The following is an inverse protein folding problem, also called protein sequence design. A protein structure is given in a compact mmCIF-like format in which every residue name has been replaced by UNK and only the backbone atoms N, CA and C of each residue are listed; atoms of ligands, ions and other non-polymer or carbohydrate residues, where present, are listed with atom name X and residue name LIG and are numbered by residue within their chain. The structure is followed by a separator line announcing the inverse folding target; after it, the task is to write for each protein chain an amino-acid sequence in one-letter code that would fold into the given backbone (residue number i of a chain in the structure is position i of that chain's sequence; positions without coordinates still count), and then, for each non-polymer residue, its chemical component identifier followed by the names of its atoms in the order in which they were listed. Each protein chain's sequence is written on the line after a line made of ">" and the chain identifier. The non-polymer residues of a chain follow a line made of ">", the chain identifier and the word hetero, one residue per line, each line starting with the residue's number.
data_IF_669420305408
#
_entry.id   IF_669420305408
#
_cell.length_a   1.000
_cell.length_b   1.000
_cell.length_c   1.000
_cell.angle_alpha   90.00
_cell.angle_beta   90.00
_cell.angle_gamma   90.00
#
_symmetry.space_group_name_H-M   'P 1'
#
loop_
_entity.id
_entity.type
_entity.pdbx_description
1 polymer ?
#
# COMPACT_ATOMS: atom_id res chain seq x y z
N UNK A 1 20.33 0.78 -15.13
CA UNK A 1 19.28 0.51 -13.82
C UNK A 1 18.77 1.57 -13.65
N UNK A 2 17.83 1.96 -13.77
CA UNK A 2 17.09 3.59 -13.10
C UNK A 2 16.96 3.57 -11.70
N UNK A 3 17.77 4.56 -10.70
CA UNK A 3 17.62 4.61 -9.40
C UNK A 3 16.88 5.29 -9.06
N UNK A 4 15.97 6.32 -9.90
CA UNK A 4 14.82 7.21 -9.37
C UNK A 4 13.90 7.07 -9.85
N UNK A 5 12.41 7.05 -9.17
CA UNK A 5 11.53 6.94 -9.56
C UNK A 5 10.88 8.52 -10.08
N UNK A 6 9.52 8.24 -10.94
CA UNK A 6 8.83 9.23 -10.97
C UNK A 6 7.91 9.69 -9.69
N UNK A 7 8.10 11.11 -9.69
CA UNK A 7 7.54 11.31 -8.24
C UNK A 7 6.39 11.97 -8.66
N UNK A 8 4.94 11.99 -7.71
CA UNK A 8 4.13 12.59 -7.45
C UNK A 8 4.45 14.11 -8.00
N UNK A 9 3.20 14.55 -8.72
CA UNK A 9 3.36 16.07 -9.11
C UNK A 9 2.23 17.10 -7.58
N UNK A 10 2.00 18.14 -7.18
CA UNK A 10 1.69 18.85 -6.83
C UNK A 10 0.17 19.04 -7.22
N UNK A 11 0.03 18.96 -9.06
CA UNK A 11 -1.31 18.64 -9.00
C UNK A 11 -2.40 17.37 -8.75
N UNK A 12 -1.33 16.35 -8.78
CA UNK A 12 -1.92 15.12 -8.66
C UNK A 12 -2.18 14.53 -6.84
N UNK A 13 -1.26 15.41 -6.01
CA UNK A 13 -1.21 15.69 -4.79
C UNK A 13 -2.96 16.01 -4.34
N UNK A 14 -2.58 17.07 -5.20
CA UNK A 14 -4.17 18.50 -4.74
C UNK A 14 -5.17 17.47 -5.06
N UNK A 15 -5.45 17.13 -6.37
CA UNK A 15 -6.30 16.53 -6.73
C UNK A 15 -6.99 15.59 -6.11
N UNK A 16 -5.67 14.35 -5.25
CA UNK A 16 -6.34 13.40 -4.30
C UNK A 16 -7.06 14.11 -3.08
N UNK A 17 -6.51 15.31 -2.48
CA UNK A 17 -6.97 15.43 -1.59
C UNK A 17 -8.37 16.66 -1.94
N UNK A 18 -8.44 17.19 -2.70
CA UNK A 18 -9.78 18.31 -2.81
C UNK A 18 -11.02 17.77 -4.02
N UNK A 19 -10.27 16.72 -4.97
CA UNK A 19 -11.20 16.56 -6.17
C UNK A 19 -11.76 15.41 -5.84
N UNK A 20 -11.04 14.29 -5.60
CA UNK A 20 -12.12 12.73 -6.16
C UNK A 20 -13.10 13.12 -4.94
N UNK A 21 -14.11 13.68 -5.04
CA UNK A 21 -15.65 13.09 -4.05
C UNK A 21 -15.58 14.22 -3.01
N UNK A 22 -14.52 14.54 -2.74
CA UNK A 22 -14.93 15.26 -1.31
C UNK A 22 -14.87 14.04 -0.04
N UNK A 23 -14.25 13.48 -0.47
CA UNK A 23 -13.59 12.12 0.94
C UNK A 23 -12.87 13.46 1.82
N UNK A 24 -12.96 13.13 2.76
CA UNK A 24 -12.41 13.88 4.23
C UNK A 24 -10.84 13.13 4.15
N UNK A 25 -9.69 13.77 4.33
CA UNK A 25 -8.76 13.50 4.51
C UNK A 25 -8.34 12.32 5.70
N UNK A 26 -8.78 12.61 6.68
CA UNK A 26 -8.72 11.69 7.76
C UNK A 26 -9.32 10.26 7.53
N UNK A 27 -10.58 10.24 6.61
CA UNK A 27 -11.21 8.91 5.85
C UNK A 27 -9.90 8.37 4.58
N UNK A 28 -9.33 9.45 3.98
CA UNK A 28 -8.29 9.43 3.08
C UNK A 28 -7.26 8.32 3.92
N UNK A 29 -6.34 8.79 4.84
CA UNK A 29 -5.50 8.43 5.63
C UNK A 29 -5.99 7.01 6.06
N UNK A 30 -6.90 7.09 6.42
CA UNK A 30 -7.61 5.81 7.54
C UNK A 30 -7.71 4.15 6.31
N UNK A 31 -7.91 5.20 4.82
CA UNK A 31 -8.26 3.78 3.90
C UNK A 31 -6.55 3.19 3.39
N UNK A 32 -5.70 4.31 3.15
CA UNK A 32 -4.45 3.87 2.90
C UNK A 32 -3.98 3.19 3.74
N UNK A 33 -3.18 3.63 4.92
CA UNK A 33 -2.86 2.38 5.86
C UNK A 33 -3.64 1.43 6.15
N UNK A 34 -4.67 1.03 6.08
CA UNK A 34 -5.10 -0.10 6.22
C UNK A 34 -5.24 -0.94 5.10
N UNK A 35 -5.42 -0.32 3.90
CA UNK A 35 -4.99 -1.24 2.62
C UNK A 35 -3.66 -1.38 2.32
N UNK A 36 -2.67 -0.46 2.19
CA UNK A 36 -1.19 -0.62 2.93
C UNK A 36 -0.75 -2.13 3.84
N UNK A 37 -1.25 -2.03 5.01
CA UNK A 37 -0.88 -2.72 6.04
C UNK A 37 -1.81 -4.53 5.27
N UNK A 38 -2.80 -4.46 4.97
CA UNK A 38 -3.64 -5.37 4.17
C UNK A 38 -2.60 -5.90 3.04
N UNK A 39 -2.24 -5.19 2.29
CA UNK A 39 -0.86 -5.26 1.19
C UNK A 39 0.23 -6.02 1.52
N UNK A 40 0.80 -5.61 2.82
CA UNK A 40 2.07 -6.25 3.59
C UNK A 40 1.60 -7.53 4.30
N UNK A 41 0.57 -7.67 4.63
CA UNK A 41 -0.28 -8.87 5.47
C UNK A 41 -0.11 -10.29 4.56
N UNK A 42 -0.53 -9.58 3.15
CA UNK A 42 -0.85 -10.59 2.15
C UNK A 42 0.36 -10.96 1.51
N UNK A 43 1.69 -10.26 1.14
CA UNK A 43 2.81 -10.44 0.87
C UNK A 43 3.13 -11.59 1.93
N UNK A 44 3.36 -11.07 3.08
CA UNK A 44 4.30 -11.78 4.32
C UNK A 44 3.12 -13.23 3.92
N UNK A 45 1.80 -13.33 4.11
CA UNK A 45 1.48 -15.03 4.00
C UNK A 45 2.01 -15.87 3.03
N UNK A 46 2.02 -14.95 2.13
CA UNK A 46 1.80 -15.74 0.56
C UNK A 46 4.03 -15.66 0.66
N UNK A 47 4.26 -15.00 1.33
CA UNK A 47 5.56 -15.74 1.36
C UNK A 47 6.92 -14.83 -0.01
N UNK A 48 5.80 -14.38 0.15
CA UNK A 48 6.73 -12.88 -1.50
C UNK A 48 7.63 -12.29 -0.94
N UNK A 49 9.03 -11.99 -1.32
CA UNK A 49 10.39 -11.10 -1.05
C UNK A 49 9.47 -10.05 -0.55
N UNK A 50 10.23 -8.98 0.22
CA UNK A 50 9.84 -7.89 0.81
C UNK A 50 9.84 -7.00 0.03
N UNK A 51 10.93 -7.01 -1.24
CA UNK A 51 11.14 -6.53 -2.54
C UNK A 51 9.95 -6.33 -3.72
N UNK A 52 9.18 -7.46 -3.88
CA UNK A 52 7.63 -7.93 -4.39
C UNK A 52 6.84 -6.83 -3.50
N UNK A 53 6.52 -7.02 -2.43
CA UNK A 53 5.44 -6.45 -1.57
C UNK A 53 5.63 -5.05 -1.43
N UNK A 54 6.73 -4.79 -1.08
CA UNK A 54 7.32 -2.91 -1.27
C UNK A 54 6.46 -2.41 -2.74
N UNK A 55 7.53 -3.08 -3.60
CA UNK A 55 6.83 -2.71 -5.03
C UNK A 55 5.57 -2.16 -5.31
N UNK A 56 4.73 -3.72 -4.78
CA UNK A 56 3.00 -3.45 -4.60
C UNK A 56 2.29 -2.57 -4.25
N UNK A 57 2.64 -2.29 -2.80
CA UNK A 57 2.26 -1.18 -2.02
C UNK A 57 2.89 0.49 -2.46
N UNK A 58 3.68 0.19 -3.99
CA UNK A 58 4.25 1.93 -4.16
C UNK A 58 3.33 2.05 -5.48
N UNK A 59 3.26 0.84 -6.11
CA UNK A 59 1.86 0.56 -7.49
C UNK A 59 0.49 0.73 -7.04
N UNK A 60 -0.08 0.40 -5.84
CA UNK A 60 -0.92 0.61 -5.46
C UNK A 60 -1.54 2.24 -5.06
N UNK A 61 -0.19 2.96 -4.47
CA UNK A 61 -0.14 4.05 -4.32
C UNK A 61 -0.31 5.30 -5.27
N UNK A 62 0.39 4.18 -6.66
CA UNK A 62 0.52 5.44 -7.76
C UNK A 62 -1.15 5.76 -8.45
N UNK A 63 -1.82 4.43 -8.16
CA UNK A 63 -2.66 4.06 -8.96
C UNK A 63 -3.91 4.88 -8.08
N UNK A 64 -3.83 4.84 -7.10
CA UNK A 64 -5.03 6.23 -5.71
C UNK A 64 -4.02 7.56 -6.05
N UNK A 65 -2.90 8.01 -6.49
CA UNK A 65 -3.21 9.30 -7.59
C UNK A 65 -3.64 9.71 -8.35
N UNK A 66 -4.13 8.83 -9.38
CA UNK A 66 -4.74 9.16 -10.47
C UNK A 66 -6.45 8.65 -10.48
N UNK A 67 -6.52 7.65 -9.99
CA UNK A 67 -7.54 7.01 -9.36
C UNK A 67 -8.31 7.13 -8.03
N UNK A 68 -10.20 7.79 -8.01
CA UNK A 68 -10.62 8.05 -6.81
C UNK A 68 -10.70 6.74 -5.84
N UNK A 69 -10.39 6.71 -4.32
CA UNK A 69 -10.33 5.75 -3.65
C UNK A 69 -11.75 4.98 -3.71
N UNK A 70 -12.76 5.70 -4.18
CA UNK A 70 -14.12 4.83 -3.31
C UNK A 70 -14.28 4.06 -5.38
N UNK A 71 -13.51 3.96 -6.30
CA UNK A 71 -13.94 3.69 -7.63
C UNK A 71 -14.04 2.72 -7.32
N UNK A 72 -13.16 1.60 -6.51
CA UNK A 72 -12.94 0.10 -6.53
C UNK A 72 -13.21 -0.99 -4.96
N UNK A 73 -13.56 -1.77 -4.64
CA UNK A 73 -12.83 -1.99 -3.43
C UNK A 73 -11.88 -2.12 -2.51
N UNK A 74 -11.10 -1.86 -1.49
CA UNK A 74 -9.89 -1.59 -1.53
C UNK A 74 -8.92 -2.73 -1.42
N UNK A 75 -9.86 -3.85 -0.57
CA UNK A 75 -9.34 -5.17 -0.51
C UNK A 75 -8.93 -5.85 -2.12
N UNK A 76 -9.47 -5.44 -3.07
CA UNK A 76 -9.71 -6.00 -4.33
C UNK A 76 -8.25 -5.00 -5.35
N UNK A 77 -8.29 -3.52 -5.16
CA UNK A 77 -7.13 -2.99 -5.25
C UNK A 77 -5.91 -3.35 -4.95
N UNK A 78 -5.44 -3.83 -3.73
CA UNK A 78 -4.67 -4.63 -3.13
C UNK A 78 -4.22 -5.42 -3.64
N UNK A 79 -5.40 -6.73 -3.95
CA UNK A 79 -5.10 -7.82 -4.65
C UNK A 79 -4.37 -7.86 -5.89
N UNK A 80 -4.81 -6.54 -6.66
CA UNK A 80 -4.14 -7.01 -7.85
C UNK A 80 -3.15 -6.52 -8.11
N UNK A 81 -2.69 -5.41 -7.27
CA UNK A 81 -1.52 -4.67 -7.30
C UNK A 81 -0.37 -5.43 -6.66
N UNK A 82 -0.58 -6.45 -6.06
CA UNK A 82 0.26 -7.51 -5.13
C UNK A 82 0.43 -8.40 -6.17
N UNK A 83 -1.17 -9.37 -7.22
CA UNK A 83 -0.97 -9.73 -8.48
C UNK A 83 0.10 -9.34 -9.51
N UNK A 84 -0.16 -8.33 -10.03
CA UNK A 84 0.41 -7.37 -10.92
C UNK A 84 2.17 -7.76 -10.82
N UNK A 85 2.31 -7.35 -9.69
CA UNK A 85 3.60 -7.21 -9.17
C UNK A 85 4.38 -8.95 -9.28
N UNK A 86 4.09 -9.20 -8.35
CA UNK A 86 4.20 -10.70 -7.91
C UNK A 86 4.40 -11.43 -9.19
N UNK A 87 3.34 -11.05 -10.53
CA UNK A 87 3.27 -11.98 -11.74
C UNK A 87 4.43 -11.85 -12.51
N UNK A 88 5.04 -10.34 -12.19
CA UNK A 88 6.38 -9.44 -12.72
C UNK A 88 7.58 -9.67 -12.08
N UNK A 89 7.68 -10.67 -11.04
CA UNK A 89 8.85 -10.73 -10.54
C UNK A 89 9.67 -12.22 -10.70
N UNK A 90 10.26 -12.79 -10.11
CA UNK A 90 10.99 -14.43 -10.27
C UNK A 90 10.17 -14.92 -9.50
N UNK A 91 9.14 -14.84 -8.95
CA UNK A 91 8.52 -15.70 -8.25
C UNK A 91 7.14 -15.48 -8.12
N UNK A 92 6.35 -15.56 -9.00
CA UNK A 92 4.54 -15.38 -9.80
C UNK A 92 4.35 -16.25 -8.83
N UNK A 93 2.90 -16.24 -8.03
CA UNK A 93 2.21 -16.81 -7.26
C UNK A 93 0.91 -16.59 -8.40
N UNK A 94 -0.11 -17.91 -7.99
CA UNK A 94 -0.91 -18.54 -9.11
C UNK A 94 -2.46 -17.55 -8.22
N UNK A 95 -3.26 -17.42 -9.38
CA UNK A 95 -4.65 -16.55 -8.57
C UNK A 95 -5.33 -17.06 -7.37
N UNK A 96 -5.13 -17.89 -7.41
CA UNK A 96 -5.84 -19.48 -6.42
C UNK A 96 -4.94 -18.90 -5.10
N UNK A 97 -3.92 -18.54 -4.80
CA UNK A 97 -2.89 -18.19 -3.74
C UNK A 97 -3.83 -17.16 -3.01
N UNK A 98 -3.45 -15.95 -4.01
CA UNK A 98 -3.70 -14.93 -3.49
C UNK A 98 -5.19 -14.88 -3.26
N UNK A 99 -6.35 -14.96 -4.12
CA UNK A 99 -7.28 -14.65 -3.26
C UNK A 99 -7.84 -15.82 -1.89
N UNK A 100 -7.66 -17.06 -1.82
CA UNK A 100 -7.47 -17.77 -0.42
C UNK A 100 -6.92 -16.95 0.51
N UNK A 101 -5.67 -16.45 0.24
CA UNK A 101 -4.92 -15.54 1.56
C UNK A 101 -5.58 -13.75 1.66
N UNK A 102 -6.24 -13.51 0.58
CA UNK A 102 -6.95 -12.49 1.21
C UNK A 102 -8.46 -13.06 1.06
N UNK A 103 -9.32 -14.11 1.12
CA UNK A 103 -10.26 -14.77 1.59
C UNK A 103 -9.96 -14.73 3.13
N UNK A 104 -8.89 -15.54 3.72
CA UNK A 104 -8.65 -15.75 5.23
C UNK A 104 -8.59 -13.56 5.75
N UNK A 105 -7.83 -13.03 5.30
CA UNK A 105 -7.27 -11.93 5.43
C UNK A 105 -8.47 -11.09 5.93
N UNK A 106 -9.79 -11.12 5.04
CA UNK A 106 -10.86 -10.48 5.33
C UNK A 106 -11.84 -11.41 5.97
N UNK A 107 -11.32 -12.61 6.57
CA UNK A 107 -12.22 -13.46 7.56
C UNK A 107 -12.11 -12.62 8.67
N UNK A 108 -13.04 -13.25 9.70
CA UNK A 108 -12.76 -13.08 11.39
C UNK A 108 -11.61 -14.03 12.22
N UNK A 109 -11.34 -14.85 11.14
CA UNK A 109 -10.14 -15.91 11.93
C UNK A 109 -9.07 -15.05 11.50
N UNK A 110 -8.75 -13.68 11.17
CA UNK A 110 -7.59 -12.66 10.93
C UNK A 110 -7.11 -12.44 11.84
N UNK A 111 -5.71 -11.85 12.29
CA UNK A 111 -4.91 -11.59 13.34
C UNK A 111 -5.18 -10.08 13.25
N UNK A 112 -5.61 -9.39 12.15
CA UNK A 112 -5.94 -8.12 11.30
C UNK A 112 -7.66 -8.10 12.39
N UNK A 113 -8.28 -8.28 12.63
CA UNK A 113 -9.52 -8.44 12.95
C UNK A 113 -9.83 -7.93 14.39
N UNK A 114 -8.93 -9.09 14.92
CA UNK A 114 -8.51 -8.44 16.68
C UNK A 114 -7.06 -8.86 17.32
N UNK A 115 -6.87 -8.14 16.84
CA UNK A 115 -4.83 -7.91 17.54
C UNK A 115 -4.53 -8.29 18.80
N UNK A 116 -5.36 -7.95 20.20
CA UNK A 116 -5.76 -8.04 21.10
C UNK A 116 -6.36 -9.65 21.56
N UNK A 117 -6.69 -10.46 20.86
CA UNK A 117 -7.08 -11.77 21.17
C UNK A 117 -5.66 -12.76 21.32
N UNK A 118 -4.90 -12.29 20.15
CA UNK A 118 -3.48 -13.04 20.46
C UNK A 118 -2.54 -12.70 21.44
N UNK A 119 -2.89 -11.62 22.04
CA UNK A 119 -1.92 -10.91 23.30
C UNK A 119 -2.02 -11.33 24.81
N UNK A 120 -3.47 -12.24 25.06
CA UNK A 120 -4.48 -12.42 25.99
C UNK A 120 -4.42 -13.67 26.28
N UNK A 121 -3.99 -15.05 25.28
CA UNK A 121 -4.41 -16.02 25.74
C UNK A 121 -2.95 -17.16 26.19
N UNK A 122 -2.89 -17.42 27.35
CA UNK A 122 -1.72 -18.05 27.44
C UNK A 122 -2.26 -19.61 27.03
N UNK A 123 -2.87 -20.29 26.25
CA UNK A 123 -3.39 -21.59 25.46
C UNK A 123 -2.63 -21.40 24.08
N UNK A 124 -1.96 -22.45 23.70
CA UNK A 124 -1.56 -22.59 22.32
C UNK A 124 -2.25 -22.07 21.45
N UNK A 125 -2.24 -21.15 20.28
CA UNK A 125 -2.94 -20.43 19.25
C UNK A 125 -3.77 -21.68 18.80
N UNK A 126 -4.97 -21.62 18.90
CA UNK A 126 -5.78 -22.66 17.92
C UNK A 126 -5.58 -22.57 16.60
N UNK A 127 -5.81 -23.47 15.53
CA UNK A 127 -5.46 -22.94 14.59
C UNK A 127 -6.67 -22.87 13.73
N UNK A 128 -6.70 -21.74 12.72
CA UNK A 128 -7.84 -20.98 12.01
C UNK A 128 -8.84 -22.16 11.39
N UNK A 129 -9.97 -21.67 11.38
CA UNK A 129 -10.76 -22.80 10.87
C UNK A 129 -11.28 -22.52 9.73
N UNK A 130 -11.04 -22.95 8.36
CA UNK A 130 -10.57 -23.36 7.04
C UNK A 130 -12.35 -23.13 6.66
N UNK A 131 -13.67 -23.52 7.43
CA UNK A 131 -14.68 -23.30 6.95
C UNK A 131 -15.25 -21.93 6.69
N UNK A 132 -14.47 -21.31 7.42
CA UNK A 132 -14.94 -19.32 7.75
C UNK A 132 -14.31 -19.03 6.60
N UNK A 133 -13.35 -19.22 5.80
CA UNK A 133 -12.80 -18.32 5.01
C UNK A 133 -12.84 -19.06 3.63
N UNK A 134 -13.20 -20.35 3.64
CA UNK A 134 -12.90 -21.38 2.25
C UNK A 134 -13.96 -20.14 1.31
N UNK A 135 -13.08 -20.56 -0.11
CA UNK A 135 -14.33 -19.68 -1.49
C UNK A 135 -14.81 -20.60 -1.80
N UNK A 136 -16.40 -20.61 -2.49
CA UNK A 136 -17.31 -21.77 -3.61
C UNK A 136 -15.94 -21.27 -4.58
N UNK A 137 -16.59 -22.52 -5.58
CA UNK A 137 -15.66 -22.24 -7.08
C UNK A 137 -16.65 -20.80 -7.94
N UNK A 138 -17.85 -20.70 -7.59
CA UNK A 138 -18.40 -19.25 -8.15
C UNK A 138 -17.70 -18.22 -7.43
N UNK A 139 -17.83 -18.21 -6.03
CA UNK A 139 -16.45 -17.26 -5.55
C UNK A 139 -15.61 -16.73 -6.06
N UNK A 140 -14.81 -18.02 -5.88
CA UNK A 140 -13.11 -17.77 -6.53
C UNK A 140 -13.77 -17.32 -7.79
N UNK A 141 -13.94 -17.34 -8.74
CA UNK A 141 -14.11 -17.06 -10.38
C UNK A 141 -14.67 -15.28 -10.46
N UNK A 142 -15.47 -15.02 -9.62
CA UNK A 142 -15.87 -13.72 -9.01
C UNK A 142 -14.98 -12.76 -9.06
N UNK A 143 -13.74 -13.57 -7.83
CA UNK A 143 -12.84 -12.22 -7.37
C UNK A 143 -11.80 -12.49 -8.53
N UNK A 144 -11.41 -14.04 -8.87
CA UNK A 144 -10.73 -13.74 -9.95
C UNK A 144 -10.78 -12.73 -10.78
N UNK A 145 -11.87 -12.45 -11.45
CA UNK A 145 -12.33 -11.92 -11.98
C UNK A 145 -11.88 -10.40 -11.99
N UNK A 146 -12.88 -9.67 -10.79
CA UNK A 146 -12.40 -8.60 -9.96
C UNK A 146 -11.03 -8.51 -10.51
N UNK A 147 -9.79 -9.14 -9.76
CA UNK A 147 -8.38 -8.83 -9.61
C UNK A 147 -7.56 -8.48 -11.14
N UNK A 148 -8.27 -9.58 -12.38
CA UNK A 148 -7.67 -9.31 -13.56
C UNK A 148 -8.32 -8.67 -14.17
N UNK A 149 -9.58 -7.72 -13.94
CA UNK A 149 -9.88 -6.67 -14.27
C UNK A 149 -9.09 -5.36 -13.88
N UNK A 150 -8.90 -5.39 -12.56
CA UNK A 150 -8.15 -4.25 -11.84
C UNK A 150 -6.86 -4.18 -12.16
N UNK A 151 -6.42 -5.51 -12.52
CA UNK A 151 -4.87 -5.70 -12.48
C UNK A 151 -4.98 -4.73 -14.43
N UNK A 152 -5.52 -5.03 -15.10
CA UNK A 152 -5.67 -4.30 -16.48
C UNK A 152 -6.00 -2.66 -16.32
N UNK A 153 -6.93 -2.20 -15.45
CA UNK A 153 -6.68 -0.96 -15.23
C UNK A 153 -6.05 -0.10 -14.21
N UNK A 154 -4.84 -0.87 -13.57
CA UNK A 154 -3.85 -0.25 -12.88
C UNK A 154 -2.85 -0.54 -13.92
N UNK A 155 -3.00 -1.34 -15.13
CA UNK A 155 -1.55 -0.85 -16.07
C UNK A 155 -1.93 0.18 -17.06
N UNK A 156 -3.47 0.32 -17.56
CA UNK A 156 -3.72 1.30 -17.90
C UNK A 156 -3.20 2.46 -17.26
N UNK A 157 -3.84 2.85 -16.13
CA UNK A 157 -3.54 3.98 -15.39
C UNK A 157 -2.23 4.49 -14.89
N UNK A 158 -1.29 3.56 -14.78
CA UNK A 158 0.15 3.62 -14.74
C UNK A 158 0.44 3.82 -16.02
N UNK A 159 0.01 3.84 -17.09
CA UNK A 159 0.74 3.80 -18.72
C UNK A 159 1.85 2.60 -18.86
N UNK A 160 1.66 1.76 -18.43
CA UNK A 160 2.66 0.05 -18.10
C UNK A 160 3.56 0.62 -17.35
N UNK A 161 3.99 1.67 -16.50
CA UNK A 161 5.14 2.11 -16.14
C UNK A 161 5.21 1.28 -14.36
N UNK A 162 5.36 0.34 -14.34
CA UNK A 162 5.66 -0.89 -12.64
C UNK A 162 6.98 -0.51 -12.45
N UNK A 163 7.70 -0.36 -13.39
CA UNK A 163 8.85 0.14 -12.59
C UNK A 163 8.88 0.80 -11.13
N UNK A 164 9.47 0.73 -9.97
CA UNK A 164 10.02 1.11 -8.77
C UNK A 164 11.37 0.56 -8.20
N UNK A 165 12.35 2.25 -8.53
CA UNK A 165 13.30 1.61 -7.32
C UNK A 165 13.06 1.98 -6.07
N UNK A 166 13.26 0.81 -4.89
CA UNK A 166 13.38 0.65 -3.79
C UNK A 166 14.32 1.16 -3.15
N UNK A 167 14.27 1.85 -2.11
CA UNK A 167 15.39 2.34 -1.14
C UNK A 167 16.33 1.46 -0.57
N UNK A 168 15.73 0.01 -0.24
CA UNK A 168 16.42 -0.95 0.54
C UNK A 168 17.79 -1.42 0.43
N UNK A 169 17.94 -1.81 -1.11
CA UNK A 169 18.80 -1.84 -1.75
C UNK A 169 20.41 -0.80 -1.42
N UNK A 170 19.53 0.26 -1.51
CA UNK A 170 20.74 1.47 -1.43
C UNK A 170 20.95 1.66 -0.38
N UNK A 171 20.49 1.40 1.08
CA UNK A 171 20.55 1.66 2.16
C UNK A 171 21.56 1.01 3.02
N UNK A 172 21.30 -0.25 2.31
CA UNK A 172 22.35 -1.93 2.38
C UNK A 172 23.64 -1.11 2.13
N UNK A 173 23.74 -0.50 0.90
CA UNK A 173 25.22 0.07 0.32
C UNK A 173 25.66 0.87 0.77
N UNK A 174 24.59 1.84 1.69
CA UNK A 174 24.92 3.43 2.24
C UNK A 174 25.50 2.71 3.62
N UNK A 175 25.13 1.85 4.69
CA UNK A 175 25.72 1.05 5.20
C UNK A 175 27.11 0.66 5.77
N UNK A 176 26.99 0.00 4.43
CA UNK A 176 28.77 -0.39 3.97
C UNK A 176 29.68 0.35 4.23
N UNK A 177 29.37 1.69 3.01
CA UNK A 177 30.11 2.61 2.90
C UNK A 177 30.55 3.49 3.88
N UNK A 178 29.47 4.00 5.09
CA UNK A 178 29.63 4.62 5.58
C UNK A 178 30.68 3.93 6.88
N UNK A 179 30.51 2.61 7.12
CA UNK A 179 31.33 1.63 8.05
C UNK A 179 31.31 2.16 9.43
N UNK A 180 30.29 3.18 9.53
CA UNK A 180 30.53 4.03 11.20
C UNK A 180 30.34 3.10 12.56
N UNK A 181 29.86 2.06 11.89
CA UNK A 181 29.02 0.88 13.29
C UNK A 181 30.15 -0.56 13.80
N UNK A 182 30.73 -0.73 14.15
CA UNK A 182 31.31 -1.85 15.18
C UNK A 182 30.14 -2.70 14.80
N UNK A 183 30.85 -4.25 14.88
CA UNK A 183 30.20 -5.68 13.99
C UNK A 183 29.04 -5.78 14.92
N UNK A 184 29.17 -5.46 16.15
CA UNK A 184 27.75 -5.47 17.31
C UNK A 184 26.51 -4.54 16.60
N UNK A 185 27.05 -3.99 16.38
CA UNK A 185 25.65 -2.82 16.19
C UNK A 185 25.69 -2.84 14.50
N UNK A 186 26.12 -3.24 13.86
CA UNK A 186 25.43 -3.01 12.49
C UNK A 186 24.89 -3.62 12.27
N UNK A 187 24.09 -5.16 12.40
CA UNK A 187 23.22 -6.35 12.23
C UNK A 187 21.95 -5.26 13.15
N UNK A 188 21.97 -4.56 14.32
CA UNK A 188 20.88 -3.97 14.50
C UNK A 188 20.34 -3.09 13.64
N UNK A 189 21.19 -2.14 13.64
CA UNK A 189 20.94 -0.74 12.90
C UNK A 189 20.65 -1.08 11.49
N UNK A 190 21.08 -2.06 10.40
CA UNK A 190 20.16 -2.61 9.37
C UNK A 190 19.10 -3.36 9.61
N UNK A 191 19.14 -3.67 10.43
CA UNK A 191 17.36 -4.57 10.87
C UNK A 191 16.23 -3.14 11.07
N UNK A 192 17.10 -2.36 12.22
CA UNK A 192 15.95 -0.90 12.11
C UNK A 192 15.93 0.14 11.38
N UNK A 193 17.32 0.49 9.75
CA UNK A 193 16.53 0.77 8.68
C UNK A 193 15.76 0.07 7.80
N UNK A 194 15.71 -1.13 7.56
CA UNK A 194 14.51 -1.64 6.57
C UNK A 194 13.52 -1.80 7.52
N UNK A 195 13.35 -1.68 8.61
CA UNK A 195 11.79 -1.42 9.33
C UNK A 195 11.52 -0.41 9.53
N UNK A 196 12.18 0.92 9.12
CA UNK A 196 11.81 2.01 8.90
C UNK A 196 11.34 2.26 7.47
N UNK A 197 11.69 1.88 6.70
CA UNK A 197 11.84 1.71 5.11
C UNK A 197 10.28 0.93 4.94
N UNK A 198 10.49 -0.29 5.92
CA UNK A 198 9.20 -0.92 5.76
C UNK A 198 7.93 0.29 6.53
N UNK A 199 7.84 0.68 7.43
CA UNK A 199 6.83 1.26 8.11
C UNK A 199 6.59 2.67 7.17
N UNK A 200 7.66 3.43 6.43
CA UNK A 200 7.34 4.39 5.70
C UNK A 200 6.36 3.96 4.24
N UNK A 201 6.25 2.95 4.14
CA UNK A 201 5.19 2.30 3.02
C UNK A 201 4.20 2.27 3.37
N UNK A 202 3.59 2.60 4.88
CA UNK A 202 2.49 2.46 5.68
C UNK A 202 2.03 4.09 5.36
N UNK A 203 2.86 4.93 5.47
CA UNK A 203 2.58 6.41 5.57
C UNK A 203 1.41 7.29 5.06
N UNK A 204 0.65 7.83 5.49
CA UNK A 204 -0.59 8.11 4.15
C UNK A 204 0.23 9.65 3.79
N UNK A 205 1.05 10.18 4.16
CA UNK A 205 1.96 11.27 3.68
C UNK A 205 3.28 10.60 2.25
N UNK A 206 2.45 9.50 1.71
CA UNK A 206 2.89 9.10 0.63
C UNK A 206 4.61 9.31 0.58
N UNK A 207 5.42 9.25 1.43
CA UNK A 207 6.79 9.44 1.16
C UNK A 207 7.58 8.68 -0.04
N UNK A 208 7.36 7.17 -0.54
CA UNK A 208 7.71 6.85 -1.43
C UNK A 208 7.39 7.32 -3.05
N UNK A 209 6.26 8.45 -3.01
CA UNK A 209 6.02 9.22 -4.02
C UNK A 209 6.37 10.53 -4.06
N UNK A 210 6.99 10.86 -2.95
CA UNK A 210 7.20 12.30 -3.25
C UNK A 210 8.77 12.88 -2.82
N UNK A 211 9.19 11.70 -2.86
CA UNK A 211 11.02 11.61 -2.11
C UNK A 211 11.76 10.36 -2.88
N UNK A 212 12.79 10.60 -3.54
CA UNK A 212 13.53 9.49 -3.74
C UNK A 212 14.25 8.18 -3.49
N UNK A 213 14.41 7.04 -3.72
CA UNK A 213 15.29 6.53 -2.90
C UNK A 213 16.28 6.47 -1.95
N UNK A 214 17.42 7.68 -2.76
CA UNK A 214 18.57 7.57 -2.14
C UNK A 214 18.25 8.44 -0.78
N UNK A 215 16.93 9.50 -0.63
CA UNK A 215 16.88 10.47 0.24
C UNK A 215 15.72 9.66 1.46
N UNK A 216 14.84 8.85 1.41
CA UNK A 216 14.07 7.61 1.99
C UNK A 216 15.10 6.90 2.49
N UNK A 217 16.78 6.10 1.83
CA UNK A 217 17.26 5.21 2.07
C UNK A 217 18.27 6.03 3.58
N UNK A 218 18.75 7.15 2.99
CA UNK A 218 19.31 8.31 4.09
C UNK A 218 18.48 8.42 5.64
N UNK A 219 17.57 9.23 5.48
CA UNK A 219 16.36 10.00 6.46
C UNK A 219 16.52 8.22 7.13
N UNK A 220 16.02 6.72 6.83
CA UNK A 220 15.65 5.84 7.53
C UNK A 220 17.49 5.21 8.41
N UNK A 221 18.45 5.26 7.55
CA UNK A 221 19.55 5.09 7.99
C UNK A 221 20.29 5.85 9.45
N UNK A 222 19.62 7.32 9.23
CA UNK A 222 19.45 8.33 10.32
C UNK A 222 18.77 8.15 11.29
N UNK A 223 16.99 7.77 11.40
CA UNK A 223 16.68 7.36 12.36
C UNK A 223 16.90 6.43 12.85
N UNK A 224 17.32 5.12 12.60
CA UNK A 224 18.14 3.89 13.10
C UNK A 224 19.57 4.38 13.63
N UNK A 225 20.01 4.99 13.61
CA UNK A 225 21.19 5.79 14.01
C UNK A 225 21.11 6.43 15.36
N UNK A 226 19.76 7.11 15.19
CA UNK A 226 19.58 7.65 16.60
C UNK A 226 19.08 7.54 17.76
N UNK A 227 18.06 6.22 17.24
CA UNK A 227 17.25 5.09 17.89
C UNK A 227 17.64 4.98 19.45
N UNK A 228 16.70 4.77 20.56
CA UNK A 228 17.19 5.29 21.78
C UNK A 228 18.09 3.51 21.96
N UNK A 229 17.62 2.27 21.41
CA UNK A 229 18.20 1.13 21.80
C UNK A 229 19.53 0.52 20.96
N UNK A 230 20.05 1.98 20.11
CA UNK A 230 20.99 1.64 19.27
C UNK A 230 22.39 2.68 19.41
N UNK A 231 21.65 3.93 19.95
CA UNK A 231 22.60 5.20 19.81
C UNK A 231 23.87 5.30 18.86
N UNK A 232 23.81 4.90 17.79
CA UNK A 232 25.03 5.01 17.07
C UNK A 232 25.86 6.22 16.86
N UNK A 233 27.33 6.34 17.58
CA UNK A 233 27.95 7.20 17.56
C UNK A 233 27.98 7.34 15.70
N UNK A 234 27.00 8.72 14.88
CA UNK A 234 27.33 9.04 13.90
C UNK A 234 28.70 9.88 13.66
N UNK A 235 28.86 9.94 12.08
CA UNK A 235 30.06 10.83 12.02
C UNK A 235 29.75 12.20 12.05
N UNK A 236 30.71 13.73 12.80
CA UNK A 236 30.33 14.84 12.79
C UNK A 236 30.41 15.67 11.36
N UNK A 237 30.46 15.17 10.43
CA UNK A 237 30.26 15.52 9.11
C UNK A 237 28.71 15.10 8.33
N UNK A 238 28.81 16.57 7.55
CA UNK A 238 27.15 16.41 7.19
C UNK A 238 27.81 15.07 5.82
N UNK A 239 27.37 13.69 6.47
CA UNK A 239 27.52 12.42 5.34
C UNK A 239 26.22 12.26 4.71
N UNK A 240 25.23 12.67 4.60
CA UNK A 240 24.14 12.66 4.26
C UNK A 240 24.14 13.51 2.73
N UNK A 241 25.13 14.38 2.53
CA UNK A 241 25.75 15.14 1.54
C UNK A 241 26.35 14.24 0.17
N UNK A 242 27.01 13.24 0.61
CA UNK A 242 27.51 12.17 -0.39
C UNK A 242 26.68 11.21 -1.18
N UNK A 243 25.45 11.14 -0.64
CA UNK A 243 24.43 10.39 -1.17
C UNK A 243 23.21 11.31 -1.80
N UNK A 244 23.74 13.07 -2.06
CA UNK A 244 22.91 13.58 -2.90
C UNK A 244 21.20 14.16 -2.09
N UNK A 245 21.70 14.28 -0.71
CA UNK A 245 20.17 14.82 0.49
C UNK A 245 20.84 15.59 0.89
N UNK A 246 20.12 16.82 0.83
CA UNK A 246 20.02 18.10 1.69
C UNK A 246 19.56 17.68 3.12
N UNK A 247 19.85 19.29 3.69
CA UNK A 247 19.76 18.91 5.69
C UNK A 247 18.10 19.32 5.84
N UNK A 248 17.38 19.73 4.95
CA UNK A 248 16.14 20.19 4.87
C UNK A 248 15.40 18.65 4.32
N UNK A 249 15.64 18.36 3.57
CA UNK A 249 14.79 16.90 2.72
C UNK A 249 15.24 15.71 3.98
N UNK A 250 16.23 15.84 4.46
CA UNK A 250 16.69 15.12 5.47
C UNK A 250 15.63 15.02 6.76
N UNK A 251 15.88 16.31 7.27
CA UNK A 251 14.57 16.40 8.33
C UNK A 251 13.56 16.45 8.55
N UNK A 252 13.29 16.88 7.25
CA UNK A 252 11.39 16.58 7.11
C UNK A 252 11.46 15.15 6.95
N UNK A 253 12.16 14.16 5.97
CA UNK A 253 12.09 13.08 6.22
C UNK A 253 11.69 11.93 7.40
N UNK A 254 13.21 12.59 7.93
CA UNK A 254 13.04 11.99 9.53
C UNK A 254 11.58 12.50 10.50
N UNK A 255 11.12 13.67 10.27
CA UNK A 255 10.12 13.36 11.06
C UNK A 255 8.74 12.89 10.45
N UNK A 256 8.39 12.82 9.31
CA UNK A 256 7.51 12.10 8.40
C UNK A 256 7.78 11.08 9.25
N UNK A 257 8.66 9.75 9.09
CA UNK A 257 8.94 8.52 8.65
C UNK A 257 8.94 8.56 10.55
N UNK A 258 8.85 9.23 11.46
CA UNK A 258 8.40 9.16 13.24
C UNK A 258 7.24 9.58 13.11
N UNK A 259 6.36 10.35 12.02
CA UNK A 259 5.30 10.80 12.90
C UNK A 259 4.03 9.80 12.46
N UNK A 260 4.49 8.49 12.08
CA UNK A 260 2.97 7.77 11.41
C UNK A 260 2.46 7.17 12.91
N UNK A 261 3.96 7.20 13.79
CA UNK A 261 2.97 6.13 14.79
C UNK A 261 1.90 7.31 15.78
N UNK A 262 2.04 8.50 15.85
CA UNK A 262 0.99 9.78 16.41
C UNK A 262 0.08 9.43 15.09
N UNK A 263 -0.01 9.24 13.86
CA UNK A 263 -1.05 9.35 12.93
C UNK A 263 -2.33 7.84 13.06
N UNK A 264 -1.12 6.88 13.62
CA UNK A 264 -1.88 5.44 13.97
C UNK A 264 -2.78 5.46 14.90
N UNK A 265 -2.10 6.19 15.82
CA UNK A 265 -2.68 6.13 16.93
C UNK A 265 -3.69 7.27 16.98
N UNK A 266 -3.87 8.35 16.09
CA UNK A 266 -5.12 9.13 16.03
C UNK A 266 -6.12 8.32 15.08
N UNK A 267 -5.79 7.96 14.09
CA UNK A 267 -6.70 6.76 13.45
C UNK A 267 -7.40 5.66 13.99
N UNK A 268 -6.76 5.06 15.38
CA UNK A 268 -7.54 4.37 16.13
C UNK A 268 -7.91 5.07 17.02
N UNK A 269 -7.92 5.92 17.21
CA UNK A 269 -8.80 7.06 18.33
C UNK A 269 -10.29 7.19 17.39
N UNK A 270 -9.75 7.61 16.38
CA UNK A 270 -10.82 9.00 15.41
C UNK A 270 -11.84 7.51 14.83
N UNK A 271 -11.42 6.10 14.58
CA UNK A 271 -11.87 5.89 13.52
C UNK A 271 -12.29 3.92 14.88
N UNK A 272 -12.36 3.49 15.74
CA UNK A 272 -12.27 2.42 16.77
C UNK A 272 -12.95 1.73 15.87
N UNK A 273 -14.00 1.88 15.10
CA UNK A 273 -14.49 0.67 14.26
C UNK A 273 -13.58 0.06 12.96
N UNK A 274 -12.71 1.29 12.53
CA UNK A 274 -11.91 0.15 11.62
C UNK A 274 -10.54 0.08 11.79
N UNK A 275 -10.32 0.29 13.17
CA UNK A 275 -8.92 -0.56 13.52
C UNK A 275 -9.80 -1.99 13.93
N UNK A 276 -10.56 -2.02 15.06
CA UNK A 276 -11.34 -3.02 15.94
C UNK A 276 -11.60 -4.73 14.68
N UNK A 277 -12.15 -3.92 13.70
CA UNK A 277 -13.11 -4.64 12.60
C UNK A 277 -11.62 -5.31 11.62
N UNK A 278 -10.39 -5.03 12.10
CA UNK A 278 -9.22 -5.31 11.28
C UNK A 278 -9.00 -5.19 9.61
N UNK A 279 -10.44 -4.58 9.03
CA UNK A 279 -10.30 -3.92 7.81
C UNK A 279 -11.56 -2.91 7.20
N UNK A 280 -11.21 -2.04 6.32
CA UNK A 280 -11.81 -1.09 6.01
C UNK A 280 -12.35 -1.36 4.46
N UNK A 281 -13.41 -1.49 4.51
CA UNK A 281 -14.03 -1.64 3.24
C UNK A 281 -15.25 -0.70 3.00
N UNK A 282 -15.13 -0.67 1.52
CA UNK A 282 -16.16 0.38 1.28
C UNK A 282 -17.36 0.83 1.61
N UNK A 283 -18.27 0.15 2.40
CA UNK A 283 -19.43 0.40 2.57
C UNK A 283 -19.62 0.69 4.43
N UNK A 284 -18.56 0.58 4.98
CA UNK A 284 -17.51 1.22 6.46
C UNK A 284 -17.66 2.79 6.22
N UNK A 285 -16.98 2.71 4.63
CA UNK A 285 -16.53 4.16 4.59
C UNK A 285 -17.77 5.21 4.18
N UNK A 286 -18.54 4.60 3.39
CA UNK A 286 -20.22 4.97 2.87
C UNK A 286 -21.02 5.14 4.17
N UNK A 287 -20.93 4.09 4.82
CA UNK A 287 -21.80 4.32 6.32
C UNK A 287 -21.42 5.63 7.29
N UNK A 288 -20.09 5.85 7.38
CA UNK A 288 -19.25 6.95 7.97
C UNK A 288 -20.03 8.26 7.50
N UNK A 289 -19.71 8.38 6.27
CA UNK A 289 -19.73 9.54 5.11
C UNK A 289 -21.14 9.71 5.50
N UNK A 290 -22.22 9.35 5.57
CA UNK A 290 -23.90 9.51 5.65
C UNK A 290 -23.78 9.35 6.97
N UNK A 291 -23.08 9.28 8.47
CA UNK A 291 -23.33 9.53 9.48
C UNK A 291 -22.39 11.18 9.50
N UNK A 292 -21.71 11.47 8.67
CA UNK A 292 -20.89 13.07 8.99
C UNK A 292 -21.96 13.96 8.50
N UNK A 293 -22.87 12.86 7.26
CA UNK A 293 -24.01 14.09 6.09
C UNK A 293 -23.27 14.83 4.81
N UNK A 294 -22.19 14.02 4.70
CA UNK A 294 -21.49 14.61 3.74
C UNK A 294 -22.69 13.13 2.41
N UNK A 295 -22.54 14.25 1.05
CA UNK A 295 -22.64 13.04 -0.26
C UNK A 295 -21.85 12.34 -0.71
N UNK A 296 -22.09 10.85 -0.86
CA UNK A 296 -21.61 10.05 -1.54
C UNK A 296 -21.49 10.07 -2.84
N UNK A 297 -20.67 11.19 -3.76
CA UNK A 297 -20.29 10.90 -4.40
C UNK A 297 -19.52 9.43 -5.30
N UNK A 298 -20.43 8.87 -5.79
CA UNK A 298 -19.96 7.65 -6.36
C UNK A 298 -19.33 8.04 -7.78
N UNK A 299 -18.07 9.05 -7.99
CA UNK A 299 -17.71 9.07 -9.18
C UNK A 299 -18.10 7.68 -10.32
N UNK A 300 -19.08 7.49 -11.49
CA UNK A 300 -19.35 6.93 -12.13
C UNK A 300 -17.72 7.56 -13.02
N UNK A 301 -16.70 6.29 -12.80
CA UNK A 301 -15.47 6.03 -13.80
C UNK A 301 -16.21 6.18 -14.99
N UNK A 302 -15.28 6.79 -15.76
CA UNK A 302 -15.90 7.12 -17.20
C UNK A 302 -15.84 6.14 -18.26
N UNK A 303 -15.63 4.70 -17.51
CA UNK A 303 -15.64 2.96 -18.19
C UNK A 303 -17.20 2.56 -18.08
N UNK A 304 -18.11 3.30 -18.28
CA UNK A 304 -19.61 2.78 -18.10
C UNK A 304 -20.26 3.57 -19.01
N UNK A 305 -19.82 5.13 -19.47
CA UNK A 305 -20.30 5.72 -20.78
C UNK A 305 -19.73 4.61 -22.25
N UNK A 306 -18.37 4.80 -21.82
CA UNK A 306 -17.62 4.04 -22.65
C UNK A 306 -18.45 2.19 -23.26
N UNK A 307 -18.37 1.80 -22.21
CA UNK A 307 -19.12 0.47 -22.42
C UNK A 307 -20.45 0.39 -22.74
N UNK A 308 -21.74 1.23 -22.44
CA UNK A 308 -22.82 1.58 -23.03
C UNK A 308 -22.87 2.12 -24.40
N UNK A 309 -22.09 3.01 -24.81
CA UNK A 309 -21.38 3.37 -26.34
C UNK A 309 -21.17 2.55 -27.01
N UNK A 310 -20.40 1.72 -26.95
CA UNK A 310 -19.65 0.55 -27.36
C UNK A 310 -20.63 -0.62 -27.65
N UNK A 311 -21.87 -0.71 -26.75
CA UNK A 311 -22.67 -2.23 -26.79
C UNK A 311 -23.66 -1.32 -27.72
N UNK A 312 -24.33 0.14 -27.17
CA UNK A 312 -25.42 0.80 -28.49
C UNK A 312 -24.69 0.67 -29.73
N UNK A 313 -23.41 0.42 -29.96
CA UNK A 313 -22.73 0.52 -31.37
C UNK A 313 -22.80 -0.38 -32.06
N UNK A 314 -22.53 -1.69 -31.39
CA UNK A 314 -22.46 -2.78 -31.52
C UNK A 314 -23.83 -3.41 -31.76
N UNK A 315 -24.98 -3.14 -31.30
CA UNK A 315 -26.63 -3.25 -31.12
C UNK A 315 -26.79 -2.60 -32.52
N UNK A 316 -26.53 -1.53 -33.00
CA UNK A 316 -26.71 -0.66 -34.50
C UNK A 316 -26.14 -1.16 -35.22
N UNK A 317 -24.74 -2.15 -35.03
CA UNK A 317 -24.40 -3.13 -36.55
C UNK A 317 -24.94 -4.17 -36.63
N UNK A 318 -25.44 -4.85 -35.51
CA UNK A 318 -26.53 -6.22 -35.88
C UNK A 318 -27.36 -5.56 -36.56
N UNK A 319 -28.38 -5.16 -36.31
CA UNK A 319 -29.09 -4.39 -36.59
C UNK A 319 -29.29 -4.18 -38.35
N UNK A 320 -28.25 -3.87 -38.49
CA UNK A 320 -27.82 -3.14 -40.21
C UNK A 320 -27.41 -4.36 -41.32
N UNK A 321 -26.92 -5.40 -40.35
CA UNK A 321 -26.28 -6.89 -41.46
C UNK A 321 -27.42 -7.75 -41.14
N UNK A 322 -29.01 -7.52 -40.70
CA UNK A 322 -29.82 -8.09 -40.63
C UNK A 322 -30.77 -7.50 -42.04
N UNK A 323 -30.87 -6.11 -41.91
CA UNK A 323 -31.28 -5.29 -43.68
C UNK A 323 -30.54 -6.05 -44.45
N UNK A 324 -29.74 -6.59 -44.98
CA UNK A 324 -29.14 -7.10 -46.30
C UNK A 324 -29.72 -8.27 -46.43
#
# INVERSE_FOLDING_TARGET
>A
MHMTNPLATVDQLYRRTYSFGALPSDLQDAIFFATQTLTQAAGLLLRLPQSVTAQACVVLARYWLEEPLLASEFSDVSAASLYLVAKLSANPNRPRDICNVYAYLLSSESPLFDPKATSSSSSPPVPPDPSKYYLSESAYAAFQSRILRLEARILYTLSFDTHVALPHGLAVTYLQALDFCGDSTRAKITRRTVAYLNTALLSPQMLYLTHQPNALAVAAIYSAARDAEIQAKMPDCPWWEVFDVDREELGFLVVGMRSLEGSVRKLQADFPGFTTSGMVIKSHVEAEMRRRGLKVNIGTGSGTVEADEVEAMMRLMDERSVEM
#
